data_IF_919158741111
#
_entry.id   IF_919158741111
#
_cell.length_a   1.000
_cell.length_b   1.000
_cell.length_c   1.000
_cell.angle_alpha   90.00
_cell.angle_beta   90.00
_cell.angle_gamma   90.00
#
_symmetry.space_group_name_H-M   'P 1'
#
loop_
_entity.id
_entity.type
_entity.pdbx_description
1 polymer ?
#
# COMPACT_ATOMS: atom_id res chain seq x y z
N UNK A 1 -13.84 -4.19 -13.96
CA UNK A 1 -14.31 -3.48 -13.40
C UNK A 1 -13.84 -2.39 -12.84
N UNK A 2 -13.98 -0.80 -12.80
CA UNK A 2 -13.30 0.05 -12.28
C UNK A 2 -13.28 0.25 -10.60
N UNK A 3 -12.15 0.31 -10.41
CA UNK A 3 -11.38 -0.14 -9.36
C UNK A 3 -11.42 1.70 -8.74
N UNK A 4 -11.21 2.46 -9.45
CA UNK A 4 -10.60 4.07 -9.72
C UNK A 4 -12.06 4.66 -8.96
N UNK A 5 -13.08 4.46 -9.07
CA UNK A 5 -14.47 5.08 -8.23
C UNK A 5 -14.69 4.20 -6.90
N UNK A 6 -14.27 3.30 -6.32
CA UNK A 6 -14.70 2.97 -5.37
C UNK A 6 -13.92 3.27 -3.64
N UNK A 7 -12.62 3.60 -3.94
CA UNK A 7 -12.17 4.17 -2.75
C UNK A 7 -12.31 5.51 -2.35
N UNK A 8 -12.50 6.41 -3.46
CA UNK A 8 -13.14 7.53 -3.55
C UNK A 8 -14.41 7.91 -2.42
N UNK A 9 -15.21 7.14 -2.52
CA UNK A 9 -16.39 6.48 -1.80
C UNK A 9 -16.00 6.39 -0.58
N UNK A 10 -15.07 5.37 -0.41
CA UNK A 10 -15.29 4.66 1.10
C UNK A 10 -14.43 6.09 2.17
N UNK A 11 -14.29 7.20 1.49
CA UNK A 11 -13.26 8.06 2.99
C UNK A 11 -13.98 8.84 3.46
N UNK A 12 -15.36 8.67 3.34
CA UNK A 12 -16.50 9.52 4.49
C UNK A 12 -16.57 8.33 5.62
N UNK A 13 -16.50 7.10 5.37
CA UNK A 13 -16.74 5.89 6.80
C UNK A 13 -15.86 6.15 7.63
N UNK A 14 -16.21 6.93 8.84
CA UNK A 14 -15.51 6.76 10.19
C UNK A 14 -15.18 5.87 11.18
N UNK A 15 -16.11 4.83 10.61
CA UNK A 15 -16.05 4.04 11.85
C UNK A 15 -15.95 2.25 11.25
N UNK A 16 -15.64 1.48 12.46
CA UNK A 16 -15.16 -0.09 12.38
C UNK A 16 -16.40 -0.68 11.98
N UNK A 17 -18.11 -0.55 12.25
CA UNK A 17 -18.68 -0.65 12.06
C UNK A 17 -19.44 -0.54 10.79
N UNK A 18 -19.17 0.52 10.28
CA UNK A 18 -19.62 1.27 8.57
C UNK A 18 -18.61 0.68 7.57
N UNK A 19 -17.29 0.67 7.94
CA UNK A 19 -16.74 -0.48 7.10
C UNK A 19 -16.42 -1.61 7.22
N UNK A 20 -17.03 -2.42 8.32
CA UNK A 20 -17.70 -3.78 8.06
C UNK A 20 -19.21 -3.82 7.05
N UNK A 21 -20.04 -3.10 7.44
CA UNK A 21 -21.84 -2.53 6.36
C UNK A 21 -20.99 -2.38 5.18
N UNK A 22 -20.33 -1.58 4.81
CA UNK A 22 -19.48 -1.19 3.49
C UNK A 22 -19.01 -2.43 2.92
N UNK A 23 -18.92 -3.51 3.67
CA UNK A 23 -18.25 -4.97 2.93
C UNK A 23 -17.22 -4.89 2.31
N UNK A 24 -15.88 -3.53 2.92
CA UNK A 24 -14.40 -3.66 3.03
C UNK A 24 -13.61 -5.17 3.55
N UNK A 25 -12.80 -5.01 2.46
CA UNK A 25 -11.73 -6.64 2.46
C UNK A 25 -10.27 -5.75 2.50
N UNK A 26 -9.87 -6.59 3.63
CA UNK A 26 -8.35 -6.11 3.91
C UNK A 26 -7.77 -6.96 2.52
N UNK A 27 -6.18 -6.57 2.32
CA UNK A 27 -5.59 -6.92 0.93
C UNK A 27 -4.26 -7.19 2.00
N UNK A 28 -3.43 -8.01 1.58
CA UNK A 28 -2.02 -8.09 1.90
C UNK A 28 -1.49 -7.03 0.97
N UNK A 29 -0.36 -6.15 1.35
CA UNK A 29 0.52 -5.43 0.55
C UNK A 29 1.17 -5.90 -0.88
N UNK A 30 1.48 -7.51 -0.39
CA UNK A 30 1.84 -7.90 -1.82
C UNK A 30 0.31 -8.13 -2.92
N UNK A 31 -0.81 -8.47 -2.15
CA UNK A 31 -1.93 -8.32 -2.81
C UNK A 31 -2.34 -7.12 -3.73
N UNK A 32 -2.01 -5.84 -2.75
CA UNK A 32 -2.51 -4.81 -3.37
C UNK A 32 -1.63 -4.63 -4.63
N UNK A 33 -0.27 -4.54 -4.81
CA UNK A 33 0.69 -4.50 -5.34
C UNK A 33 0.68 -5.16 -6.86
N UNK A 34 0.54 -6.63 -6.91
CA UNK A 34 -0.01 -7.39 -7.97
C UNK A 34 -1.08 -7.10 -8.83
N UNK A 35 -1.92 -7.11 -7.74
CA UNK A 35 -4.00 -6.45 -8.25
C UNK A 35 -3.48 -4.92 -9.39
N UNK A 36 -2.86 -3.96 -8.68
CA UNK A 36 -2.79 -3.21 -9.38
C UNK A 36 -2.11 -2.49 -9.95
N UNK A 37 -1.01 -3.17 -9.80
CA UNK A 37 0.29 -3.82 -11.56
C UNK A 37 -0.52 -4.29 -12.33
N UNK A 38 -0.93 -5.36 -12.36
CA UNK A 38 -1.99 -6.38 -13.40
C UNK A 38 -3.40 -5.14 -13.85
N UNK A 39 -3.90 -4.29 -13.28
CA UNK A 39 -4.74 -2.82 -13.83
C UNK A 39 -3.42 -2.10 -14.86
N UNK A 40 -2.67 -1.62 -14.25
CA UNK A 40 -2.16 -0.22 -14.85
C UNK A 40 -1.54 -1.22 -16.14
N UNK A 41 -0.94 -2.89 -16.20
CA UNK A 41 -0.30 -2.98 -17.53
C UNK A 41 -2.04 -3.21 -18.13
N UNK A 42 -2.76 -3.81 -18.11
CA UNK A 42 -3.97 -3.79 -19.28
C UNK A 42 -4.47 -2.87 -19.34
N UNK A 43 -4.30 -1.42 -18.77
CA UNK A 43 -4.71 -0.54 -19.00
C UNK A 43 -3.20 0.57 -20.53
N UNK A 44 -2.23 -0.47 -20.00
CA UNK A 44 -0.82 0.05 -21.06
C UNK A 44 -0.61 1.56 -20.68
N UNK A 45 -0.79 1.31 -19.31
CA UNK A 45 0.09 2.36 -18.31
C UNK A 45 1.39 2.63 -17.78
N UNK A 46 2.12 3.78 -17.92
CA UNK A 46 3.25 3.22 -17.26
C UNK A 46 3.36 3.07 -15.85
N UNK A 47 4.63 2.20 -15.50
CA UNK A 47 4.33 1.91 -14.36
C UNK A 47 5.49 3.00 -13.83
N UNK A 48 6.40 2.84 -14.08
CA UNK A 48 7.77 3.44 -13.91
C UNK A 48 7.88 4.64 -14.75
N UNK A 49 7.20 5.94 -15.00
CA UNK A 49 7.50 6.77 -15.68
C UNK A 49 9.08 7.66 -15.32
N UNK A 50 9.89 7.85 -16.58
CA UNK A 50 10.68 8.87 -16.33
C UNK A 50 12.01 7.42 -15.46
N UNK A 51 12.10 6.69 -15.76
CA UNK A 51 13.61 5.55 -15.99
C UNK A 51 13.59 5.32 -17.53
N UNK A 52 14.81 6.06 -17.67
CA UNK A 52 14.85 5.33 -19.13
C UNK A 52 15.88 4.39 -19.48
N UNK A 53 16.06 3.46 -19.93
CA UNK A 53 16.66 2.32 -20.45
C UNK A 53 17.09 1.11 -19.43
N UNK A 54 15.78 1.14 -19.11
CA UNK A 54 15.27 -0.22 -18.24
C UNK A 54 14.40 -1.08 -18.83
N UNK A 55 13.73 -0.47 -19.80
CA UNK A 55 12.67 -1.06 -20.00
C UNK A 55 12.89 -2.93 -20.30
N UNK A 56 13.53 -3.30 -21.05
CA UNK A 56 14.14 -4.24 -21.64
C UNK A 56 15.07 -5.59 -20.47
N UNK A 57 15.49 -4.55 -19.20
CA UNK A 57 16.08 -5.48 -18.50
C UNK A 57 15.38 -4.97 -16.95
N UNK A 58 15.88 -4.40 -16.08
CA UNK A 58 15.30 -4.41 -14.86
C UNK A 58 13.54 -3.74 -14.61
N UNK A 59 13.27 -3.17 -15.49
CA UNK A 59 11.78 -2.96 -15.18
C UNK A 59 11.04 -4.35 -15.29
N UNK A 60 11.59 -5.03 -16.63
CA UNK A 60 10.65 -6.54 -16.54
C UNK A 60 10.56 -7.46 -15.37
N UNK A 61 11.84 -7.08 -14.59
CA UNK A 61 12.46 -8.31 -13.33
C UNK A 61 11.20 -7.59 -12.29
N UNK A 62 11.38 -6.42 -12.25
CA UNK A 62 10.31 -5.76 -10.86
C UNK A 62 9.07 -5.99 -10.85
N UNK A 63 8.54 -6.08 -12.09
CA UNK A 63 7.14 -6.45 -12.49
C UNK A 63 7.11 -7.99 -12.18
N UNK A 64 7.83 -9.06 -12.56
CA UNK A 64 7.85 -10.28 -12.68
C UNK A 64 7.87 -10.55 -10.60
N UNK A 65 8.88 -9.47 -10.41
CA UNK A 65 8.58 -9.74 -8.39
C UNK A 65 7.44 -9.59 -7.96
N UNK A 66 6.72 -8.28 -8.72
CA UNK A 66 5.84 -7.71 -7.83
C UNK A 66 4.89 -9.24 -8.30
N UNK A 67 4.44 -9.76 -9.45
CA UNK A 67 4.12 -10.54 -10.41
C UNK A 67 3.85 -11.81 -8.91
N UNK A 68 5.12 -12.09 -9.32
CA UNK A 68 5.12 -13.48 -8.45
C UNK A 68 5.08 -13.49 -6.53
N UNK A 69 5.18 -12.16 -6.01
CA UNK A 69 4.86 -12.01 -4.77
C UNK A 69 6.34 -11.78 -3.86
N UNK A 70 6.93 -11.66 -4.16
CA UNK A 70 8.87 -11.95 -4.11
C UNK A 70 9.02 -10.96 -3.70
N UNK A 71 9.70 -10.98 -2.31
CA UNK A 71 10.31 -9.85 -1.87
C UNK A 71 11.94 -9.79 -2.29
N UNK A 72 12.48 -8.74 -2.81
CA UNK A 72 13.73 -8.51 -3.54
C UNK A 72 14.17 -7.46 -3.52
N UNK A 73 15.53 -7.35 -3.66
CA UNK A 73 16.52 -6.21 -3.31
C UNK A 73 17.17 -5.52 -4.76
N UNK A 74 17.34 -4.25 -4.92
CA UNK A 74 17.70 -3.90 -6.09
C UNK A 74 19.25 -3.38 -5.63
N UNK A 75 20.19 -3.92 -6.23
CA UNK A 75 21.52 -4.30 -6.74
C UNK A 75 22.03 -3.26 -7.59
N UNK A 76 22.76 -2.21 -7.57
CA UNK A 76 23.41 -1.89 -8.41
C UNK A 76 24.60 -0.67 -8.24
N UNK A 77 25.45 -0.30 -9.23
CA UNK A 77 26.44 0.96 -9.22
C UNK A 77 25.68 2.64 -8.57
N UNK A 78 26.02 3.26 -7.41
CA UNK A 78 25.60 4.57 -7.27
C UNK A 78 24.90 5.41 -8.55
N UNK A 79 24.01 6.22 -8.77
CA UNK A 79 23.61 6.61 -10.26
C UNK A 79 22.23 5.42 -10.75
N UNK A 80 22.57 4.44 -10.35
CA UNK A 80 21.74 3.38 -11.52
C UNK A 80 19.70 3.82 -11.12
N UNK A 81 19.59 4.84 -10.65
CA UNK A 81 18.32 4.57 -10.35
C UNK A 81 17.94 3.78 -9.31
N UNK A 82 18.12 3.03 -8.64
CA UNK A 82 17.70 1.97 -7.19
C UNK A 82 16.40 3.22 -6.36
N UNK A 83 17.16 4.07 -5.88
CA UNK A 83 16.46 4.25 -4.78
C UNK A 83 14.91 5.31 -5.71
N UNK A 84 15.17 5.75 -6.71
CA UNK A 84 14.32 6.27 -7.95
C UNK A 84 12.72 5.18 -8.16
N UNK A 85 13.12 4.29 -8.52
CA UNK A 85 12.07 3.21 -8.49
C UNK A 85 11.84 2.18 -7.16
N UNK A 86 12.27 1.90 -6.30
CA UNK A 86 11.19 1.96 -5.06
C UNK A 86 10.27 2.62 -4.68
N UNK A 87 11.45 4.11 -4.45
CA UNK A 87 10.12 5.69 -4.11
C UNK A 87 8.94 5.44 -5.20
N UNK A 88 8.88 4.81 -6.13
CA UNK A 88 7.55 4.29 -7.13
C UNK A 88 6.79 3.76 -7.12
N UNK A 89 7.12 2.34 -6.00
CA UNK A 89 6.29 1.37 -5.82
C UNK A 89 4.96 1.79 -5.22
N UNK A 90 5.26 2.41 -3.44
CA UNK A 90 3.78 2.90 -3.37
C UNK A 90 2.78 3.24 -4.05
N UNK A 91 3.05 4.14 -5.29
CA UNK A 91 2.40 3.98 -6.17
C UNK A 91 1.28 3.46 -7.15
N UNK A 92 1.54 1.95 -6.60
CA UNK A 92 1.13 0.83 -6.99
C UNK A 92 -0.20 0.68 -6.03
N UNK A 93 0.14 1.25 -4.63
CA UNK A 93 -0.44 0.84 -3.56
C UNK A 93 -1.86 1.51 -3.62
N UNK A 94 -3.38 0.94 -3.04
CA UNK A 94 -4.43 1.36 -2.72
C UNK A 94 -4.07 2.88 -2.62
N UNK A 95 -4.86 3.67 -3.22
CA UNK A 95 -4.90 5.03 -2.70
C UNK A 95 -5.06 5.74 -1.18
N UNK A 96 -5.91 4.73 -0.83
CA UNK A 96 -6.55 5.08 0.94
C UNK A 96 -6.44 3.68 1.64
N UNK A 97 -6.26 3.98 2.47
CA UNK A 97 -6.34 2.30 3.44
C UNK A 97 -7.13 2.95 5.27
N UNK A 98 -7.68 2.26 5.33
CA UNK A 98 -8.45 2.43 7.05
C UNK A 98 -7.76 2.13 7.69
N UNK A 99 -7.27 2.91 9.04
CA UNK A 99 -6.53 2.78 9.90
C UNK A 99 -7.04 3.39 11.31
N UNK A 100 -6.93 2.37 12.55
CA UNK A 100 -7.39 2.86 13.58
C UNK A 100 -6.97 4.06 14.07
N UNK A 101 -7.64 5.43 14.21
CA UNK A 101 -7.84 6.31 14.41
C UNK A 101 -6.98 6.72 15.97
N UNK A 102 -5.50 7.86 15.68
CA UNK A 102 -4.61 7.72 16.72
C UNK A 102 -3.53 6.61 17.00
N UNK A 103 -3.94 5.14 16.11
CA UNK A 103 -2.49 4.61 16.01
C UNK A 103 -1.69 4.64 15.72
N UNK A 104 -0.56 5.00 16.21
CA UNK A 104 1.21 4.83 15.81
C UNK A 104 1.22 4.23 14.51
N UNK A 105 0.77 2.90 14.80
CA UNK A 105 1.43 1.89 14.23
C UNK A 105 0.53 1.69 12.54
N UNK A 106 -0.41 2.40 12.37
CA UNK A 106 -1.29 2.28 11.60
C UNK A 106 -2.06 0.95 11.27
N UNK A 107 -2.72 1.00 12.52
CA UNK A 107 -3.13 -0.46 12.28
C UNK A 107 -4.67 -0.78 11.92
N UNK A 108 -4.65 -2.44 11.34
CA UNK A 108 -5.86 -2.22 10.77
C UNK A 108 -6.84 -2.44 11.59
N UNK A 109 -8.19 -1.64 11.51
CA UNK A 109 -9.05 -2.22 12.03
C UNK A 109 -9.62 -3.34 12.42
N UNK A 110 -9.34 -4.35 11.67
CA UNK A 110 -10.39 -6.01 11.55
C UNK A 110 -9.19 -7.18 12.39
N UNK A 111 -7.89 -6.48 12.46
CA UNK A 111 -7.08 -7.26 13.09
C UNK A 111 -5.60 -6.47 13.79
N UNK A 112 -6.05 -5.73 14.83
CA UNK A 112 -5.26 -4.48 15.40
C UNK A 112 -3.61 -5.41 16.12
N UNK A 113 -2.44 -4.85 15.77
CA UNK A 113 -1.16 -5.38 16.49
C UNK A 113 -0.72 -4.47 17.54
N UNK A 114 -0.96 -3.70 17.78
CA UNK A 114 -0.94 -2.58 18.65
C UNK A 114 -1.67 -2.85 20.12
N UNK A 115 -1.12 -2.62 21.29
CA UNK A 115 -1.90 -2.61 22.13
C UNK A 115 -3.13 -1.38 22.27
N UNK A 116 -2.23 -0.41 21.93
CA UNK A 116 -3.64 0.39 21.67
C UNK A 116 -4.59 0.28 20.81
N UNK A 117 -4.64 0.06 19.96
CA UNK A 117 -5.49 -0.40 18.70
C UNK A 117 -6.39 -1.78 19.03
N UNK A 118 -5.89 -2.66 20.35
CA UNK A 118 -6.53 -4.21 20.61
C UNK A 118 -7.16 -3.66 21.81
N UNK A 119 -6.94 -2.88 22.40
CA UNK A 119 -7.83 -2.11 23.61
C UNK A 119 -9.06 -1.10 22.81
N UNK A 120 -8.92 0.01 22.24
CA UNK A 120 -9.84 0.38 21.89
C UNK A 120 -10.83 -0.16 20.63
N UNK A 121 -10.46 -1.19 19.96
CA UNK A 121 -11.60 -2.27 19.56
C UNK A 121 -12.23 -3.30 20.40
N UNK A 122 -12.00 -3.04 21.32
CA UNK A 122 -12.66 -4.03 22.56
C UNK A 122 -13.37 -3.54 23.48
N UNK A 123 -13.00 -2.29 23.67
CA UNK A 123 -13.84 -1.32 24.57
C UNK A 123 -15.28 -0.58 23.28
N UNK A 124 -14.83 0.03 22.29
CA UNK A 124 -15.88 0.46 21.13
C UNK A 124 -16.33 -0.49 20.12
N UNK A 125 -15.85 -2.01 19.64
CA UNK A 125 -16.33 -2.61 19.40
C UNK A 125 -16.63 -1.81 17.48
N UNK A 126 -17.95 -2.00 17.20
CA UNK A 126 -18.43 -1.20 15.77
C UNK A 126 -18.37 0.32 16.08
N UNK A 127 -17.94 1.25 16.99
CA UNK A 127 -18.44 2.41 17.18
C UNK A 127 -16.65 3.01 17.24
N UNK A 128 -15.68 1.83 16.80
CA UNK A 128 -14.30 2.03 16.99
C UNK A 128 -13.84 3.00 15.84
N UNK A 129 -13.06 4.56 15.77
CA UNK A 129 -12.73 5.53 15.21
C UNK A 129 -12.24 4.81 14.25
N UNK A 130 -11.92 5.10 12.94
CA UNK A 130 -11.15 4.76 11.88
C UNK A 130 -10.95 5.96 11.19
N UNK A 131 -9.63 6.35 10.62
CA UNK A 131 -8.69 7.26 9.85
C UNK A 131 -8.32 6.63 8.81
N UNK A 132 -8.18 7.38 7.10
CA UNK A 132 -7.78 7.27 6.22
C UNK A 132 -6.44 7.04 6.03
N UNK A 133 -5.37 6.19 5.14
CA UNK A 133 -4.39 6.75 5.43
C UNK A 133 -3.75 6.70 4.40
N UNK A 134 -3.07 7.53 3.63
CA UNK A 134 -2.69 7.62 2.20
C UNK A 134 -1.73 7.12 1.75
N UNK A 135 -1.91 6.44 0.67
CA UNK A 135 -0.12 5.28 -0.03
C UNK A 135 0.82 6.42 -0.02
N UNK A 136 0.97 7.40 -0.03
CA UNK A 136 2.66 8.46 0.20
C UNK A 136 2.91 8.33 1.12
N UNK A 137 2.24 7.94 2.34
CA UNK A 137 2.21 7.59 3.95
C UNK A 137 3.23 6.51 4.04
N UNK A 138 2.59 5.21 3.36
CA UNK A 138 3.28 4.09 3.48
C UNK A 138 4.64 3.81 3.22
N UNK A 139 5.21 4.60 2.40
CA UNK A 139 6.71 4.22 2.58
C UNK A 139 7.89 4.59 3.61
N UNK A 140 7.88 3.52 4.13
CA UNK A 140 9.31 3.70 5.11
C UNK A 140 10.62 3.18 4.82
N UNK A 141 11.38 4.10 4.57
CA UNK A 141 12.88 4.38 4.48
C UNK A 141 13.63 4.41 5.57
N UNK A 142 14.31 2.83 5.84
CA UNK A 142 14.87 2.67 6.91
C UNK A 142 16.78 2.77 6.28
N UNK A 143 17.01 3.96 6.23
CA UNK A 143 18.80 4.04 5.69
C UNK A 143 19.42 3.22 7.31
N UNK A 144 20.22 2.22 7.26
CA UNK A 144 20.83 1.59 7.89
C UNK A 144 21.78 2.78 8.62
N UNK A 145 21.43 3.62 9.59
CA UNK A 145 22.45 4.78 10.46
C UNK A 145 23.71 3.04 10.71
N UNK A 146 24.69 3.24 10.65
CA UNK A 146 25.48 2.66 12.23
C UNK A 146 24.95 3.50 13.33
N UNK A 147 24.20 2.58 14.30
CA UNK A 147 24.18 3.09 15.77
C UNK A 147 25.13 2.17 16.25
#
# INVERSE_FOLDING_TARGET
MNTKQGTRSLTHIRTLGELKAAGYRVRTVKDELRANLIARLRAGEDVFPGILGYEQTVIPQIQNAILGRHDFILLGLRGQAKSRLIRMIPSLLDEYIPVVAGSELNDNPFAPLSKYARDLVAERGDETPIAWLHRSERYGEKLATPD
#
